data_IF_847907252813
#
_entry.id   IF_847907252813
#
_cell.length_a   1.000
_cell.length_b   1.000
_cell.length_c   1.000
_cell.angle_alpha   90.00
_cell.angle_beta   90.00
_cell.angle_gamma   90.00
#
_symmetry.space_group_name_H-M   'P 1'
#
loop_
_entity.id
_entity.type
_entity.pdbx_description
1 polymer ?
#
# COMPACT_ATOMS: atom_id res chain seq x y z
N UNK A 1 3.36 2.01 18.13
CA UNK A 1 3.47 3.59 18.26
C UNK A 1 3.47 4.18 16.75
N UNK A 2 4.52 3.45 16.13
CA UNK A 2 5.18 4.10 14.74
C UNK A 2 4.17 3.45 14.00
N UNK A 3 3.10 2.30 13.63
CA UNK A 3 1.99 2.00 13.07
C UNK A 3 0.61 3.15 12.60
N UNK A 4 0.42 3.79 13.89
CA UNK A 4 -0.74 4.28 13.95
C UNK A 4 0.19 6.35 13.42
N UNK A 5 1.06 6.23 13.35
CA UNK A 5 1.30 7.10 12.44
C UNK A 5 1.48 7.16 11.18
N UNK A 6 1.86 6.01 10.97
CA UNK A 6 1.97 5.60 9.73
C UNK A 6 0.20 6.06 8.60
N UNK A 7 -0.48 5.11 9.69
CA UNK A 7 -2.18 5.09 9.26
C UNK A 7 -2.40 6.59 9.30
N UNK A 8 -2.31 7.46 10.42
CA UNK A 8 -2.71 8.82 9.90
C UNK A 8 -1.98 9.53 9.10
N UNK A 9 -0.65 9.27 8.79
CA UNK A 9 -0.12 9.46 7.28
C UNK A 9 -1.19 9.15 6.26
N UNK A 10 -1.45 8.34 5.96
CA UNK A 10 -1.75 7.71 5.02
C UNK A 10 -3.90 8.45 4.70
N UNK A 11 -4.63 8.28 6.37
CA UNK A 11 -5.70 9.17 6.02
C UNK A 11 -5.82 10.92 5.54
N UNK A 12 -4.49 11.23 6.35
CA UNK A 12 -4.38 12.64 5.51
C UNK A 12 -3.75 12.09 4.14
N UNK A 13 -3.26 11.31 3.42
CA UNK A 13 -2.96 11.51 2.31
C UNK A 13 -4.04 10.96 1.74
N UNK A 14 -4.53 10.45 1.89
CA UNK A 14 -6.26 9.90 1.34
C UNK A 14 -7.44 11.43 1.22
N UNK A 15 -7.25 12.06 2.26
CA UNK A 15 -8.11 13.34 2.45
C UNK A 15 -7.63 13.92 1.81
N UNK A 16 -6.27 14.94 1.76
CA UNK A 16 -6.13 15.48 0.71
C UNK A 16 -5.38 15.24 -0.66
N UNK A 17 -5.85 15.74 -1.54
CA UNK A 17 -5.80 15.61 -2.85
C UNK A 17 -4.73 16.34 -3.72
N UNK A 18 -3.97 17.29 -2.95
CA UNK A 18 -3.23 18.20 -3.30
C UNK A 18 -1.88 17.44 -2.64
N UNK A 19 -2.06 17.06 -1.50
CA UNK A 19 -0.79 16.42 -0.81
C UNK A 19 -1.00 14.60 -1.66
N UNK A 20 -1.92 13.95 -2.09
CA UNK A 20 -1.83 12.95 -2.79
C UNK A 20 -1.11 12.85 -4.18
N UNK A 21 -1.31 14.23 -4.86
CA UNK A 21 -0.50 14.63 -5.80
C UNK A 21 0.81 14.94 -6.04
N UNK A 22 1.02 15.55 -4.87
CA UNK A 22 2.78 15.58 -4.47
C UNK A 22 3.51 14.25 -3.90
N UNK A 23 2.77 13.45 -3.16
CA UNK A 23 3.14 12.62 -3.06
C UNK A 23 3.24 11.07 -4.61
N UNK A 24 2.60 11.29 -5.34
CA UNK A 24 2.67 10.25 -5.84
C UNK A 24 3.79 10.88 -7.24
N UNK A 25 3.78 12.10 -7.71
CA UNK A 25 4.64 12.71 -8.25
C UNK A 25 5.96 12.87 -7.52
N UNK A 26 6.61 12.83 -6.57
CA UNK A 26 7.53 12.38 -5.73
C UNK A 26 8.29 11.09 -5.52
N UNK A 27 6.97 10.47 -4.83
CA UNK A 27 7.22 9.34 -4.36
C UNK A 27 7.31 7.93 -5.37
N UNK A 28 6.43 8.25 -6.60
CA UNK A 28 6.23 7.34 -7.65
C UNK A 28 6.89 7.10 -8.82
N UNK A 29 7.97 6.42 -8.93
CA UNK A 29 9.49 5.97 -10.18
C UNK A 29 8.49 5.37 -10.97
N UNK A 30 8.22 5.83 -11.98
CA UNK A 30 7.89 5.18 -13.44
C UNK A 30 9.37 4.19 -13.72
N UNK A 31 8.99 3.02 -13.63
CA UNK A 31 10.21 2.00 -14.58
C UNK A 31 10.27 2.25 -15.64
N UNK A 32 10.72 1.49 -16.31
CA UNK A 32 11.52 1.31 -17.27
C UNK A 32 10.41 -0.46 -17.49
N UNK A 33 9.33 -0.18 -18.83
CA UNK A 33 8.43 -1.13 -18.79
C UNK A 33 7.25 -0.37 -18.18
N UNK A 34 7.13 0.71 -17.85
CA UNK A 34 5.71 1.10 -17.10
C UNK A 34 5.08 0.55 -15.95
N UNK A 35 6.33 0.02 -15.05
CA UNK A 35 5.74 -0.35 -13.51
C UNK A 35 6.16 0.77 -12.78
N UNK A 36 4.91 1.07 -11.84
CA UNK A 36 4.84 1.75 -10.65
C UNK A 36 5.67 1.46 -9.69
N UNK A 37 6.93 1.81 -9.63
CA UNK A 37 7.61 1.33 -8.22
C UNK A 37 7.34 2.45 -6.72
N UNK A 38 7.20 1.79 -5.73
CA UNK A 38 6.77 3.13 -4.83
C UNK A 38 8.04 3.08 -4.10
N UNK A 39 9.02 3.99 -4.17
CA UNK A 39 10.11 4.30 -3.76
C UNK A 39 10.56 4.46 -2.06
N UNK A 40 10.15 3.81 -1.04
CA UNK A 40 10.22 3.45 0.41
C UNK A 40 10.70 4.61 1.17
N UNK A 41 12.03 4.95 0.69
CA UNK A 41 12.81 5.98 1.59
C UNK A 41 11.89 6.83 1.20
N UNK A 42 11.75 7.36 -0.06
CA UNK A 42 10.72 8.72 -0.52
C UNK A 42 9.69 8.84 0.05
N UNK A 43 8.75 7.70 0.71
CA UNK A 43 7.49 8.09 1.39
C UNK A 43 7.77 8.45 2.63
N UNK A 44 9.04 7.84 3.15
CA UNK A 44 8.97 8.03 4.54
C UNK A 44 9.88 9.45 4.92
N UNK A 45 10.33 9.52 3.89
CA UNK A 45 11.16 11.16 4.06
C UNK A 45 9.79 12.55 3.11
N UNK A 46 9.35 12.20 2.73
CA UNK A 46 7.55 12.62 2.85
C UNK A 46 6.64 12.57 3.69
N UNK A 47 6.81 11.52 4.52
CA UNK A 47 5.96 11.61 5.87
C UNK A 47 6.63 12.55 6.81
N UNK A 48 8.22 12.60 7.07
CA UNK A 48 9.31 13.50 7.87
C UNK A 48 8.26 15.01 7.81
N UNK A 49 8.55 15.51 6.11
CA UNK A 49 8.36 16.94 6.16
C UNK A 49 6.66 17.22 6.24
N UNK A 50 5.74 16.52 6.68
CA UNK A 50 4.18 16.42 7.10
C UNK A 50 4.38 16.36 8.44
N UNK A 51 5.87 15.94 8.75
CA UNK A 51 5.25 16.15 11.03
C UNK A 51 5.57 14.47 11.02
N UNK A 52 5.06 13.24 10.17
CA UNK A 52 5.30 12.42 10.79
C UNK A 52 6.45 11.45 10.58
N UNK A 53 6.81 10.80 11.88
CA UNK A 53 7.92 10.16 11.81
C UNK A 53 7.76 8.80 12.17
N UNK A 54 8.22 7.82 10.92
CA UNK A 54 8.33 6.49 11.12
C UNK A 54 9.68 6.03 10.15
N UNK A 55 9.69 4.57 10.25
CA UNK A 55 10.61 4.39 9.42
C UNK A 55 10.35 2.71 8.06
N UNK A 56 10.98 2.86 7.24
CA UNK A 56 10.66 1.98 5.74
C UNK A 56 10.53 0.61 6.57
N UNK A 57 10.94 0.21 7.34
CA UNK A 57 10.54 -0.95 8.15
C UNK A 57 9.10 -1.37 8.97
N UNK A 58 8.54 0.17 8.93
CA UNK A 58 7.28 0.55 9.99
C UNK A 58 6.26 0.69 8.56
N UNK A 59 6.69 1.29 7.16
CA UNK A 59 5.62 1.13 6.01
C UNK A 59 5.97 -0.11 5.51
N UNK A 60 6.30 -0.90 5.81
CA UNK A 60 6.21 -2.52 5.32
C UNK A 60 5.56 -3.21 5.93
N UNK A 61 5.64 -2.79 7.20
CA UNK A 61 4.90 -3.50 7.85
C UNK A 61 3.26 -3.04 8.44
N UNK A 62 3.06 -2.07 7.61
CA UNK A 62 1.43 -1.49 7.14
C UNK A 62 1.09 -2.04 5.81
N UNK A 63 2.09 -1.82 4.80
CA UNK A 63 1.74 -2.17 3.12
C UNK A 63 1.85 -4.05 3.07
N UNK A 64 2.79 -4.25 3.49
CA UNK A 64 2.81 -6.00 3.77
C UNK A 64 2.57 -6.66 5.01
N UNK A 65 2.74 -5.94 5.94
CA UNK A 65 2.69 -6.74 7.38
C UNK A 65 0.75 -6.76 7.62
N UNK A 66 0.27 -6.44 6.88
CA UNK A 66 -1.37 -6.86 6.90
C UNK A 66 -1.12 -8.49 6.03
N UNK A 67 -1.00 -9.13 7.31
CA UNK A 67 -1.21 -11.04 6.65
C UNK A 67 -2.22 -10.70 5.84
N UNK A 68 -1.32 -11.57 5.05
CA UNK A 68 -3.13 -11.78 3.39
C UNK A 68 -3.99 -12.50 4.55
N UNK A 69 -4.96 -11.73 4.61
CA UNK A 69 -6.17 -11.98 4.47
C UNK A 69 -6.12 -13.21 3.33
N UNK A 70 -5.39 -14.01 3.69
CA UNK A 70 -6.49 -15.22 2.62
C UNK A 70 -7.71 -15.14 3.25
N UNK A 71 -8.80 -14.64 2.52
CA UNK A 71 -9.89 -14.83 2.08
C UNK A 71 -9.88 -16.57 1.54
N UNK A 72 -10.13 -17.11 3.27
CA UNK A 72 -10.56 -18.34 3.33
C UNK A 72 -12.18 -17.68 3.53
N UNK A 73 -12.27 -17.69 1.49
CA UNK A 73 -13.54 -18.15 1.28
C UNK A 73 -13.26 -19.33 0.85
N UNK A 74 -13.56 -20.60 2.23
CA UNK A 74 -13.57 -21.74 1.74
C UNK A 74 -13.90 -22.37 0.11
N UNK A 75 -13.32 -22.02 -1.11
CA UNK A 75 -13.94 -22.41 -1.89
C UNK A 75 -13.76 -23.62 -2.01
N UNK A 76 -14.88 -24.65 -1.90
CA UNK A 76 -15.14 -25.67 -1.89
C UNK A 76 -14.78 -26.19 -3.50
N UNK A 77 -13.22 -26.45 -3.52
CA UNK A 77 -13.00 -26.96 -5.18
C UNK A 77 -13.62 -27.88 -5.52
N UNK A 78 -14.77 -28.40 -5.49
CA UNK A 78 -15.14 -29.43 -6.04
C UNK A 78 -16.68 -29.10 -6.90
N UNK A 79 -17.41 -27.80 -6.69
CA UNK A 79 -18.38 -27.34 -7.54
C UNK A 79 -17.68 -26.34 -8.68
N UNK A 80 -16.60 -26.56 -9.04
CA UNK A 80 -16.21 -25.98 -10.66
C UNK A 80 -15.86 -27.21 -11.68
N UNK A 81 -16.74 -27.83 -11.33
CA UNK A 81 -16.31 -29.39 -12.28
C UNK A 81 -17.56 -29.31 -13.12
N UNK A 82 -18.41 -28.48 -12.61
CA UNK A 82 -20.24 -29.01 -13.68
C UNK A 82 -20.24 -27.92 -14.81
N UNK A 83 -19.70 -27.20 -14.99
CA UNK A 83 -19.99 -25.88 -16.34
C UNK A 83 -19.19 -25.66 -17.08
N UNK A 84 -18.41 -26.86 -17.56
CA UNK A 84 -17.44 -27.20 -18.81
C UNK A 84 -17.60 -28.38 -19.40
N UNK A 85 -19.14 -28.87 -19.79
CA UNK A 85 -19.31 -29.87 -20.88
C UNK A 85 -20.86 -29.39 -20.90
N UNK A 86 -21.10 -28.87 -22.36
CA UNK A 86 -22.61 -29.05 -22.69
C UNK A 86 -21.94 -28.74 -24.16
#
# INVERSE_FOLDING_TARGET
MALEQVNAFYDVLMSDRAIYEQYYRQCCVRGIFGIWDWDKTKIVNFATTLGYSFTESELEAVLFGSEPIAFQDSINLSEYKQYVFQ
#
